data_IF_165743690787
#
_entry.id   IF_165743690787
#
_cell.length_a   1.000
_cell.length_b   1.000
_cell.length_c   1.000
_cell.angle_alpha   90.00
_cell.angle_beta   90.00
_cell.angle_gamma   90.00
#
_symmetry.space_group_name_H-M   'P 1'
#
loop_
_entity.id
_entity.type
_entity.pdbx_description
1 polymer ?
#
# COMPACT_ATOMS: atom_id res chain seq x y z
N UNK A 1 10.88 -26.62 -6.47
CA UNK A 1 10.74 -25.41 -6.12
C UNK A 1 9.20 -25.18 -5.30
N UNK A 2 9.01 -25.33 -3.98
CA UNK A 2 7.55 -25.03 -3.52
C UNK A 2 6.32 -24.27 -4.74
N UNK A 3 5.85 -24.82 -4.92
CA UNK A 3 4.46 -24.48 -5.72
C UNK A 3 3.80 -23.14 -5.39
N UNK A 4 3.74 -22.89 -4.52
CA UNK A 4 2.65 -21.93 -3.51
C UNK A 4 3.85 -21.09 -3.30
N UNK A 5 4.69 -20.90 -3.40
CA UNK A 5 5.81 -20.06 -3.23
C UNK A 5 6.30 -19.48 -4.80
N UNK A 6 5.73 -19.76 -6.10
CA UNK A 6 6.11 -19.52 -7.35
C UNK A 6 5.24 -19.05 -7.50
N UNK A 7 3.87 -19.31 -7.17
CA UNK A 7 2.33 -18.55 -6.99
C UNK A 7 2.65 -17.04 -6.49
N UNK A 8 3.40 -17.40 -4.96
CA UNK A 8 3.18 -16.27 -4.49
C UNK A 8 3.84 -15.02 -4.44
N UNK A 9 4.90 -15.63 -5.52
CA UNK A 9 6.07 -14.10 -6.13
C UNK A 9 4.94 -13.59 -7.69
N UNK A 10 4.42 -14.32 -8.49
CA UNK A 10 3.70 -14.52 -9.55
C UNK A 10 2.73 -12.99 -9.10
N UNK A 11 1.96 -13.84 -7.61
CA UNK A 11 0.82 -12.82 -7.37
C UNK A 11 1.30 -11.36 -7.29
N UNK A 12 2.52 -11.48 -5.88
CA UNK A 12 3.22 -10.41 -5.44
C UNK A 12 4.11 -9.47 -7.11
N UNK A 13 4.52 -9.75 -8.11
CA UNK A 13 4.71 -9.11 -9.00
C UNK A 13 3.19 -8.36 -10.21
N UNK A 14 2.38 -8.90 -9.67
CA UNK A 14 1.62 -8.81 -10.73
C UNK A 14 0.31 -7.53 -9.45
N UNK A 15 0.62 -7.54 -8.26
CA UNK A 15 0.18 -6.71 -7.24
C UNK A 15 1.38 -5.34 -7.06
N UNK A 16 2.13 -5.42 -7.73
CA UNK A 16 3.08 -4.24 -7.72
C UNK A 16 2.92 -3.63 -8.92
N UNK A 17 2.70 -4.37 -9.96
CA UNK A 17 2.38 -3.87 -11.27
C UNK A 17 1.42 -3.11 -11.47
N UNK A 18 0.07 -3.47 -10.52
CA UNK A 18 -0.79 -3.00 -10.47
C UNK A 18 -0.68 -1.61 -10.00
N UNK A 19 0.37 -1.65 -8.58
CA UNK A 19 0.47 -0.72 -8.03
C UNK A 19 1.23 0.64 -8.70
N UNK A 20 2.19 0.32 -9.79
CA UNK A 20 3.04 1.09 -10.70
C UNK A 20 1.90 1.40 -11.76
N UNK A 21 0.62 0.98 -12.02
CA UNK A 21 -0.22 1.47 -13.24
C UNK A 21 -1.17 2.24 -11.96
N UNK A 22 -1.56 2.48 -10.73
CA UNK A 22 -2.23 3.33 -9.85
C UNK A 22 -1.25 4.55 -10.21
N UNK A 23 0.15 4.40 -9.89
CA UNK A 23 1.11 5.30 -9.65
C UNK A 23 1.26 6.07 -11.00
N UNK A 24 1.22 5.78 -11.84
CA UNK A 24 1.38 6.20 -13.25
C UNK A 24 -0.07 6.92 -13.73
N UNK A 25 -1.22 6.16 -13.69
CA UNK A 25 -2.48 6.53 -13.60
C UNK A 25 -2.70 7.75 -12.85
N UNK A 26 -1.80 8.28 -11.67
CA UNK A 26 -2.11 9.57 -11.25
C UNK A 26 -1.33 10.67 -11.76
N UNK A 27 -0.40 10.35 -12.41
CA UNK A 27 0.48 10.87 -13.44
C UNK A 27 -0.36 11.89 -14.77
N UNK A 28 -1.25 10.96 -15.40
CA UNK A 28 -2.03 10.96 -16.61
C UNK A 28 -3.46 12.36 -15.93
N UNK A 29 -3.63 12.44 -14.79
CA UNK A 29 -4.74 13.26 -14.48
C UNK A 29 -5.92 12.71 -14.29
N UNK A 30 -6.92 14.14 -13.79
CA UNK A 30 -8.55 12.99 -13.52
C UNK A 30 -9.40 12.45 -14.54
N UNK A 31 -8.84 12.80 -15.57
CA UNK A 31 -9.55 11.76 -16.30
C UNK A 31 -9.53 9.91 -16.15
N UNK A 32 -8.29 9.58 -15.72
CA UNK A 32 -7.99 8.39 -15.20
C UNK A 32 -8.71 7.38 -14.39
N UNK A 33 -9.23 8.51 -13.16
CA UNK A 33 -9.61 8.12 -11.65
C UNK A 33 -10.11 6.26 -11.59
N UNK A 34 -11.08 6.13 -12.45
CA UNK A 34 -11.37 4.81 -12.81
C UNK A 34 -10.26 3.76 -12.59
N UNK A 35 -8.99 4.17 -13.58
CA UNK A 35 -8.47 3.11 -13.92
C UNK A 35 -7.05 2.88 -12.75
N UNK A 36 -7.17 4.04 -11.65
CA UNK A 36 -6.32 4.52 -10.26
C UNK A 36 -7.12 3.36 -9.26
N UNK A 37 -8.68 3.46 -9.41
CA UNK A 37 -9.34 2.83 -8.67
C UNK A 37 -9.30 1.37 -8.74
N UNK A 38 -9.22 0.66 -9.96
CA UNK A 38 -9.53 -0.45 -10.46
C UNK A 38 -7.67 -0.88 -10.19
N UNK A 39 -6.97 -0.30 -10.26
CA UNK A 39 -5.22 -1.02 -10.39
C UNK A 39 -5.30 -1.41 -8.58
N UNK A 40 -5.83 -0.19 -8.11
CA UNK A 40 -5.87 0.03 -6.40
C UNK A 40 -6.61 -1.59 -6.01
N UNK A 41 -7.47 -1.94 -6.25
CA UNK A 41 -8.21 -2.92 -6.38
C UNK A 41 -7.65 -4.19 -6.59
N UNK A 42 -7.20 -4.80 -8.03
CA UNK A 42 -6.19 -5.32 -8.20
C UNK A 42 -4.85 -5.72 -7.54
N UNK A 43 -4.20 -4.34 -7.31
CA UNK A 43 -2.86 -4.64 -6.44
C UNK A 43 -3.65 -5.35 -4.83
N UNK A 44 -4.65 -5.42 -4.41
CA UNK A 44 -4.68 -5.48 -2.93
C UNK A 44 -5.35 -6.22 -3.27
N UNK A 45 -5.75 -7.25 -4.20
CA UNK A 45 -6.31 -8.69 -4.50
C UNK A 45 -4.67 -9.68 -4.61
N UNK A 46 -4.23 -9.03 -5.63
CA UNK A 46 -2.82 -9.89 -6.00
C UNK A 46 -2.38 -9.97 -4.54
N UNK A 47 -1.72 -8.81 -3.95
CA UNK A 47 -1.29 -8.92 -2.60
C UNK A 47 -2.11 -9.79 -1.42
N UNK A 48 -3.21 -9.64 -1.20
CA UNK A 48 -3.95 -10.50 -0.79
C UNK A 48 -3.50 -12.47 -0.92
N UNK A 49 -3.89 -13.11 -2.16
CA UNK A 49 -3.26 -13.96 -2.65
C UNK A 49 -1.89 -14.38 -2.30
N UNK A 50 -0.78 -13.79 -2.70
CA UNK A 50 0.57 -13.38 -2.24
C UNK A 50 0.98 -13.91 -0.79
N UNK A 51 0.32 -13.05 -0.06
CA UNK A 51 0.56 -13.14 1.34
C UNK A 51 0.07 -14.68 1.61
N UNK A 52 -1.36 -14.44 1.91
CA UNK A 52 -1.69 -15.97 2.11
C UNK A 52 -1.02 -17.18 1.59
N UNK A 53 -0.37 -17.20 0.35
CA UNK A 53 0.54 -18.09 0.18
C UNK A 53 1.83 -18.38 0.67
N UNK A 54 2.47 -17.07 1.05
CA UNK A 54 3.62 -17.29 2.11
C UNK A 54 3.12 -17.63 3.36
N UNK A 55 1.70 -17.28 3.87
CA UNK A 55 1.54 -17.87 5.08
C UNK A 55 1.59 -19.26 5.02
N UNK A 56 1.00 -20.35 4.14
CA UNK A 56 0.79 -21.24 4.23
C UNK A 56 2.18 -21.90 4.13
N UNK A 57 2.90 -21.39 3.22
CA UNK A 57 4.68 -21.96 3.02
C UNK A 57 5.22 -21.61 4.19
N UNK A 58 5.29 -20.80 5.11
CA UNK A 58 6.08 -20.05 6.40
C UNK A 58 5.63 -20.74 7.58
N UNK A 59 4.32 -21.30 7.74
CA UNK A 59 3.55 -21.71 8.62
C UNK A 59 3.49 -20.10 9.91
N UNK A 60 3.76 -18.98 9.41
CA UNK A 60 3.82 -18.23 10.28
C UNK A 60 2.48 -17.32 10.43
N UNK A 61 1.99 -17.18 11.59
CA UNK A 61 1.14 -16.49 11.81
C UNK A 61 0.96 -15.01 11.69
N UNK A 62 1.74 -14.16 10.78
CA UNK A 62 2.20 -12.95 10.84
C UNK A 62 1.18 -12.19 9.89
N UNK A 63 0.81 -13.07 8.99
CA UNK A 63 -0.11 -12.18 7.77
C UNK A 63 -1.52 -12.53 8.43
N UNK A 64 -1.89 -13.13 9.55
CA UNK A 64 -3.13 -12.77 10.24
C UNK A 64 -3.39 -10.99 10.24
N UNK A 65 -2.47 -10.43 10.66
CA UNK A 65 -2.88 -9.04 10.72
C UNK A 65 -3.59 -8.33 9.18
N UNK A 66 -2.61 -9.24 8.13
CA UNK A 66 -3.20 -8.55 6.70
C UNK A 66 -4.86 -8.91 6.97
N UNK A 67 -5.12 -10.23 7.15
CA UNK A 67 -6.70 -10.65 7.11
C UNK A 67 -7.46 -9.71 7.90
N UNK A 68 -6.80 -8.78 9.20
CA UNK A 68 -7.76 -8.21 9.77
C UNK A 68 -7.39 -6.54 9.17
N UNK A 69 -6.32 -6.38 8.81
CA UNK A 69 -6.54 -5.15 8.12
C UNK A 69 -7.06 -5.19 6.58
N UNK A 70 -7.38 -6.34 5.94
CA UNK A 70 -7.87 -6.36 4.94
C UNK A 70 -9.42 -6.02 5.38
N UNK A 71 -10.24 -6.93 6.06
CA UNK A 71 -11.24 -7.03 6.64
C UNK A 71 -12.11 -5.61 7.26
N UNK A 72 -10.89 -4.74 8.19
CA UNK A 72 -10.85 -3.40 8.76
C UNK A 72 -11.57 -2.81 7.48
N UNK A 73 -10.44 -2.66 6.62
CA UNK A 73 -10.88 -1.98 5.66
C UNK A 73 -11.71 -2.12 4.44
N UNK A 74 -12.59 -3.48 4.38
CA UNK A 74 -13.68 -3.37 3.90
C UNK A 74 -14.74 -2.94 5.01
N UNK A 75 -14.36 -3.27 5.96
CA UNK A 75 -15.77 -2.92 6.84
C UNK A 75 -15.59 -1.35 6.82
N UNK A 76 -14.46 -0.91 7.10
CA UNK A 76 -14.50 0.77 7.10
C UNK A 76 -15.05 1.11 5.71
N UNK A 77 -15.13 0.94 4.57
CA UNK A 77 -15.41 1.20 3.34
C UNK A 77 -16.89 0.95 3.01
N UNK A 78 -17.48 0.26 3.96
CA UNK A 78 -18.97 -0.46 3.96
C UNK A 78 -19.66 0.36 4.64
N UNK A 79 -19.08 0.81 6.00
CA UNK A 79 -19.34 1.71 7.31
C UNK A 79 -19.71 3.03 6.34
N UNK A 80 -18.53 3.30 5.71
CA UNK A 80 -18.37 5.14 4.72
C UNK A 80 -19.23 4.45 4.38
N UNK A 81 -20.16 4.05 2.65
CA UNK A 81 -21.18 4.04 2.28
C UNK A 81 -22.58 3.63 3.11
N UNK A 82 -21.94 3.03 4.30
CA UNK A 82 -23.89 3.06 4.72
C UNK A 82 -24.03 4.06 5.40
N UNK A 83 -23.02 5.04 5.95
CA UNK A 83 -23.02 6.70 6.77
C UNK A 83 -23.70 7.25 5.81
N UNK A 84 -22.53 7.33 4.52
CA UNK A 84 -23.53 8.06 2.97
C UNK A 84 -24.86 8.13 2.64
N UNK A 85 -24.97 6.59 2.79
CA UNK A 85 -26.23 6.40 2.31
C UNK A 85 -27.76 6.77 3.59
N UNK A 86 -27.23 6.89 4.69
CA UNK A 86 -27.88 7.43 5.87
C UNK A 86 -28.08 9.13 6.27
N UNK A 87 -26.85 9.23 6.48
CA UNK A 87 -26.88 10.56 6.69
C UNK A 87 -25.55 11.91 5.76
N UNK A 88 -26.52 12.76 4.74
CA UNK A 88 -25.61 13.40 4.52
C UNK A 88 -24.56 14.15 5.10
N UNK A 89 -25.32 14.81 5.71
CA UNK A 89 -24.69 15.56 7.49
C UNK A 89 -23.19 14.86 7.64
N UNK A 90 -23.21 13.67 7.74
CA UNK A 90 -21.83 12.76 7.86
C UNK A 90 -20.52 12.77 7.00
N UNK A 91 -20.89 13.63 5.72
CA UNK A 91 -19.87 13.01 4.57
C UNK A 91 -18.73 14.21 4.83
N UNK A 92 -18.73 15.06 6.04
CA UNK A 92 -17.41 15.55 6.49
C UNK A 92 -16.43 14.72 7.16
N UNK A 93 -17.11 13.76 8.65
CA UNK A 93 -16.85 13.05 9.07
C UNK A 93 -16.07 12.33 8.71
N UNK A 94 -16.51 11.49 7.50
CA UNK A 94 -16.41 10.25 6.98
C UNK A 94 -15.26 10.42 5.93
N UNK A 95 -15.06 11.89 4.72
CA UNK A 95 -14.16 12.50 4.18
C UNK A 95 -12.97 12.70 4.68
N UNK A 96 -13.11 13.81 5.84
CA UNK A 96 -12.36 14.25 6.64
C UNK A 96 -11.36 13.70 7.57
N UNK A 97 -12.29 12.87 8.21
CA UNK A 97 -11.60 11.69 9.50
C UNK A 97 -11.74 10.66 9.15
N UNK A 98 -12.50 10.19 8.87
CA UNK A 98 -12.46 8.72 9.26
C UNK A 98 -11.45 7.65 7.94
N UNK A 99 -11.72 8.13 7.10
CA UNK A 99 -11.16 7.68 5.76
C UNK A 99 -9.56 7.82 5.60
N UNK A 100 -8.91 9.28 6.15
CA UNK A 100 -7.75 10.18 6.02
C UNK A 100 -7.10 8.31 7.51
N UNK A 101 -7.50 8.34 8.63
CA UNK A 101 -7.02 7.63 9.76
C UNK A 101 -6.81 6.16 9.03
N UNK A 102 -8.22 5.60 8.30
CA UNK A 102 -8.16 4.01 7.83
C UNK A 102 -6.91 4.21 6.92
N UNK A 103 -6.36 5.23 6.06
CA UNK A 103 -5.17 4.94 5.38
C UNK A 103 -3.96 4.87 5.68
N UNK A 104 -3.71 5.67 6.85
CA UNK A 104 -3.13 5.91 7.78
C UNK A 104 -2.61 4.55 8.31
N UNK A 105 -3.79 4.03 9.10
CA UNK A 105 -3.46 2.68 9.98
C UNK A 105 -3.52 1.74 8.92
N UNK A 106 -3.62 1.55 7.73
CA UNK A 106 -3.47 0.57 6.52
C UNK A 106 -2.13 0.80 5.90
N UNK A 107 -1.69 1.82 6.09
CA UNK A 107 -0.32 1.93 5.49
C UNK A 107 0.98 1.31 6.31
N UNK A 108 0.36 2.01 7.98
CA UNK A 108 1.56 1.52 8.95
C UNK A 108 1.30 -0.05 9.18
N UNK A 109 0.21 -1.11 8.94
CA UNK A 109 0.24 -1.92 8.79
C UNK A 109 1.03 -2.94 7.32
N UNK A 110 0.76 -2.20 6.48
CA UNK A 110 2.04 -2.61 5.14
C UNK A 110 3.18 -2.38 5.36
N UNK A 111 3.69 -1.19 5.83
CA UNK A 111 5.23 -1.14 6.21
C UNK A 111 5.66 -2.10 7.32
N UNK A 112 4.98 -2.79 8.40
CA UNK A 112 5.10 -3.48 9.25
C UNK A 112 4.99 -5.03 8.37
N UNK A 113 4.25 -5.43 7.64
CA UNK A 113 4.08 -6.74 6.62
C UNK A 113 5.43 -6.82 5.41
N UNK A 114 6.00 -5.41 5.35
CA UNK A 114 6.77 -5.62 4.11
C UNK A 114 8.62 -5.78 4.86
N UNK A 115 8.85 -4.88 6.00
CA UNK A 115 9.65 -5.66 7.13
C UNK A 115 9.89 -7.04 7.02
N UNK A 116 8.72 -7.79 7.34
CA UNK A 116 8.37 -9.30 7.71
C UNK A 116 8.30 -9.70 6.67
N UNK A 117 8.26 -9.38 5.44
CA UNK A 117 8.49 -10.10 4.08
C UNK A 117 10.10 -10.16 3.91
N UNK A 118 10.90 -8.94 4.33
CA UNK A 118 11.75 -8.64 3.92
C UNK A 118 13.01 -10.00 5.19
N UNK A 119 12.80 -10.18 6.33
CA UNK A 119 13.25 -11.43 7.02
C UNK A 119 12.69 -13.09 6.46
N UNK A 120 11.14 -12.68 6.18
CA UNK A 120 11.48 -14.23 5.54
C UNK A 120 11.70 -14.74 3.91
N UNK A 121 11.49 -13.74 3.17
CA UNK A 121 12.19 -14.11 1.95
C UNK A 121 13.95 -13.50 1.80
N UNK A 122 14.01 -13.36 3.17
CA UNK A 122 15.47 -12.83 2.56
C UNK A 122 16.12 -12.05 2.15
N UNK A 123 15.32 -10.74 1.43
CA UNK A 123 15.35 -9.81 0.33
C UNK A 123 15.35 -8.57 0.72
N UNK A 124 16.13 -7.85 0.94
CA UNK A 124 16.68 -6.36 1.47
C UNK A 124 15.87 -5.40 0.87
N UNK A 125 15.29 -5.45 -0.72
CA UNK A 125 14.47 -4.79 -1.03
C UNK A 125 12.93 -4.44 -0.66
N UNK A 126 12.60 -5.52 0.39
CA UNK A 126 11.17 -5.50 1.07
C UNK A 126 11.53 -4.05 2.10
N UNK A 127 12.72 -4.07 2.91
CA UNK A 127 13.08 -3.33 3.98
C UNK A 127 13.24 -1.63 3.76
N UNK A 128 14.49 -1.95 2.27
CA UNK A 128 14.05 -0.63 1.62
C UNK A 128 12.91 0.43 1.11
N UNK A 129 11.98 -0.82 0.50
CA UNK A 129 10.69 -0.14 0.31
C UNK A 129 9.70 0.11 1.92
N UNK A 130 9.55 -0.73 2.81
CA UNK A 130 9.28 -0.20 3.98
C UNK A 130 9.94 0.98 4.75
N UNK A 131 11.10 1.58 4.77
CA UNK A 131 11.58 2.49 4.68
C UNK A 131 11.10 3.85 3.95
N UNK A 132 10.99 3.63 2.87
CA UNK A 132 10.43 4.74 1.97
C UNK A 132 9.20 4.98 2.34
N UNK A 133 8.41 3.99 2.51
CA UNK A 133 6.91 4.00 2.75
C UNK A 133 6.69 4.87 3.98
N UNK A 134 7.94 4.56 5.10
CA UNK A 134 7.83 5.52 6.51
C UNK A 134 7.75 6.85 6.39
N UNK A 135 8.79 6.78 5.17
CA UNK A 135 9.37 8.52 5.31
C UNK A 135 8.60 9.37 5.01
N UNK A 136 7.54 8.22 3.67
CA UNK A 136 6.06 9.22 3.03
C UNK A 136 5.61 9.54 4.28
N UNK A 137 5.02 8.63 4.90
CA UNK A 137 3.85 8.85 5.91
C UNK A 137 4.49 10.10 6.62
N UNK A 138 5.45 9.73 7.42
CA UNK A 138 6.14 11.04 8.44
C UNK A 138 5.91 12.22 7.48
N UNK A 139 6.78 12.48 6.33
CA UNK A 139 6.52 13.46 5.44
C UNK A 139 5.30 14.47 5.56
N UNK A 140 4.59 13.39 4.82
CA UNK A 140 2.78 13.89 4.88
C UNK A 140 1.92 14.29 6.04
N UNK A 141 2.48 13.77 7.14
CA UNK A 141 1.96 13.74 8.32
C UNK A 141 2.64 15.15 9.29
N UNK A 142 3.55 15.10 8.66
CA UNK A 142 4.67 16.58 9.28
C UNK A 142 3.78 17.54 8.30
N UNK A 143 3.68 17.36 7.09
CA UNK A 143 3.31 18.82 6.02
C UNK A 143 1.80 19.30 6.02
N UNK A 144 0.77 17.94 6.88
CA UNK A 144 -0.79 18.21 7.19
C UNK A 144 -0.26 19.21 8.38
N UNK A 145 0.38 18.50 9.25
CA UNK A 145 0.36 19.28 10.38
C UNK A 145 1.13 20.71 10.81
N UNK A 146 1.74 21.21 9.72
CA UNK A 146 2.61 22.23 9.17
C UNK A 146 1.47 23.29 8.54
N UNK A 147 0.79 22.66 7.78
CA UNK A 147 -0.13 22.86 6.97
C UNK A 147 -1.54 24.03 8.37
N UNK A 148 -1.90 23.37 8.81
CA UNK A 148 -3.35 23.95 10.21
C UNK A 148 -2.03 24.61 10.93
N UNK A 149 -0.74 24.24 11.28
CA UNK A 149 -0.18 25.16 12.26
C UNK A 149 0.92 26.30 12.05
N UNK A 150 1.27 26.33 10.40
CA UNK A 150 2.29 27.64 10.31
C UNK A 150 1.98 27.74 8.89
N UNK A 151 0.90 28.02 8.00
CA UNK A 151 0.56 27.87 6.29
C UNK A 151 1.60 28.68 5.46
N UNK A 152 2.10 29.75 6.59
CA UNK A 152 3.09 30.85 6.07
C UNK A 152 4.43 30.37 5.84
N UNK A 153 4.85 29.24 6.57
CA UNK A 153 6.12 28.28 6.31
C UNK A 153 6.22 27.79 5.31
N UNK A 154 5.26 27.31 4.87
CA UNK A 154 5.12 26.16 3.80
C UNK A 154 4.61 26.80 2.33
N UNK A 155 3.60 27.72 2.88
CA UNK A 155 3.47 27.81 0.57
C UNK A 155 4.13 27.99 0.22
N UNK A 156 5.16 27.91 -0.28
CA UNK A 156 6.03 28.10 -1.31
C UNK A 156 6.20 26.88 -1.75
N UNK A 157 6.15 25.43 -0.79
CA UNK A 157 6.66 24.23 -1.30
C UNK A 157 5.18 23.80 -1.79
N UNK A 158 3.90 24.06 -1.19
CA UNK A 158 2.55 23.92 -1.35
C UNK A 158 2.31 23.43 -2.40
N UNK A 159 2.96 23.99 -3.90
CA UNK A 159 2.58 24.06 -5.21
C UNK A 159 3.54 22.98 -5.58
N UNK A 160 4.44 22.29 -5.09
CA UNK A 160 5.69 21.02 -5.46
C UNK A 160 4.64 19.64 -4.43
N UNK A 161 4.11 20.08 -3.52
CA UNK A 161 3.10 18.68 -3.05
C UNK A 161 3.03 18.20 -3.81
N UNK A 162 1.91 18.40 -5.06
CA UNK A 162 1.30 17.00 -5.79
C UNK A 162 2.41 16.52 -6.46
N UNK A 163 3.04 16.99 -7.02
CA UNK A 163 4.37 16.67 -7.96
C UNK A 163 5.19 15.62 -6.85
N UNK A 164 5.25 16.20 -5.84
CA UNK A 164 6.53 15.31 -5.36
C UNK A 164 6.01 13.94 -4.72
N UNK A 165 4.74 13.85 -4.12
CA UNK A 165 3.76 12.69 -3.92
C UNK A 165 3.99 12.00 -5.37
N UNK A 166 2.86 12.13 -6.30
CA UNK A 166 3.31 11.67 -7.86
C UNK A 166 4.50 11.33 -8.03
N UNK A 167 5.73 11.54 -7.62
CA UNK A 167 6.79 11.49 -8.29
C UNK A 167 7.34 10.13 -6.46
N UNK A 168 7.51 10.05 -5.97
CA UNK A 168 7.43 9.31 -4.94
C UNK A 168 6.56 8.30 -4.55
N UNK A 169 5.40 7.96 -5.13
CA UNK A 169 4.05 7.18 -5.26
C UNK A 169 5.16 6.18 -6.47
N UNK A 170 5.45 6.84 -7.53
CA UNK A 170 5.98 5.92 -8.45
C UNK A 170 7.36 4.87 -8.04
N UNK A 171 7.98 6.20 -7.67
CA UNK A 171 9.71 5.21 -6.99
C UNK A 171 9.24 4.32 -6.21
N UNK A 172 8.53 4.60 -5.29
CA UNK A 172 8.07 3.48 -3.89
C UNK A 172 7.53 2.47 -4.76
N UNK A 173 6.51 2.47 -5.66
CA UNK A 173 5.58 1.30 -6.67
C UNK A 173 6.97 0.38 -7.35
N UNK A 174 7.59 1.29 -7.59
CA UNK A 174 8.43 0.84 -8.80
C UNK A 174 9.65 -0.43 -7.65
N UNK A 175 10.32 0.58 -6.11
CA UNK A 175 10.89 -0.40 -5.63
C UNK A 175 10.21 -1.59 -4.77
N UNK A 176 8.65 -1.53 -4.75
CA UNK A 176 8.23 -2.92 -4.26
C UNK A 176 8.05 -3.71 -5.07
N UNK A 177 7.83 -3.35 -6.90
CA UNK A 177 8.48 -4.36 -8.43
C UNK A 177 9.52 -5.05 -7.93
N UNK A 178 10.81 -4.26 -7.57
CA UNK A 178 11.98 -4.82 -8.10
C UNK A 178 12.17 -5.72 -6.65
N UNK A 179 11.29 -5.33 -5.37
CA UNK A 179 11.79 -6.44 -4.21
C UNK A 179 10.67 -7.86 -4.87
N UNK A 180 9.71 -7.61 -5.29
CA UNK A 180 8.95 -8.92 -5.63
C UNK A 180 9.55 -9.65 -7.18
N UNK A 181 10.40 -9.18 -7.85
CA UNK A 181 11.18 -9.68 -8.93
C UNK A 181 12.15 -10.57 -8.41
N UNK A 182 13.18 -9.91 -7.11
CA UNK A 182 14.21 -9.92 -6.91
C UNK A 182 14.45 -11.47 -5.90
N UNK A 183 13.07 -11.66 -5.33
CA UNK A 183 12.60 -12.52 -4.59
C UNK A 183 12.99 -13.88 -5.10
N UNK A 184 14.17 -14.45 -4.58
CA UNK A 184 14.99 -15.88 -4.82
C UNK A 184 14.29 -16.83 -3.91
N UNK A 185 13.41 -17.79 -4.39
CA UNK A 185 13.16 -19.13 -3.12
C UNK A 185 14.60 -19.96 -3.55
N UNK A 186 14.58 -20.33 -2.67
CA UNK A 186 15.51 -22.20 -2.30
C UNK A 186 15.12 -22.73 -3.65
N UNK A 187 15.79 -23.70 -4.34
CA UNK A 187 15.57 -24.51 -5.27
C UNK A 187 15.59 -25.54 -4.11
N UNK A 188 14.01 -26.22 -3.98
CA UNK A 188 14.76 -27.51 -3.56
C UNK A 188 15.27 -28.52 -4.48
N UNK A 189 16.11 -28.48 -3.78
CA UNK A 189 17.29 -29.93 -4.66
C UNK A 189 16.14 -30.97 -4.69
N UNK A 190 16.02 -31.37 -5.90
CA UNK A 190 15.29 -32.43 -5.99
C UNK A 190 16.71 -33.87 -6.33
N UNK A 191 16.78 -34.74 -5.53
CA UNK A 191 16.78 -36.20 -5.33
C UNK A 191 16.25 -36.59 -6.38
#
# INVERSE_FOLDING_TARGET
>A
MDKNLSKAKLQGIMGAVCAVAMSAAYLAGEAVWIVRLLSLLLALMFFHYALVRIEEAFGQNVFRIFKYAYNGFLAMILCSVALYVFDKDLLGLITNVIIPLSVFAASIAWVVINFKLANALDCVLFRVYAWMLSIDIAANFLYGMLEVLAPTLIAPAVKFMPLANMLFGLFTASALLFAWISVKFPKTEAE
#
